data_IF_357548709798
#
_entry.id   IF_357548709798
#
_cell.length_a   1.000
_cell.length_b   1.000
_cell.length_c   1.000
_cell.angle_alpha   90.00
_cell.angle_beta   90.00
_cell.angle_gamma   90.00
#
_symmetry.space_group_name_H-M   'P 1'
#
loop_
_entity.id
_entity.type
_entity.pdbx_description
1 polymer ?
#
# COMPACT_ATOMS: atom_id res chain seq x y z
N UNK A 1 -32.35 -20.25 -78.74
CA UNK A 1 -32.38 -19.42 -77.80
C UNK A 1 -31.90 -19.83 -76.67
N UNK A 2 -30.37 -19.84 -75.96
CA UNK A 2 -29.75 -20.14 -74.99
C UNK A 2 -29.58 -19.14 -73.52
N UNK A 3 -30.06 -19.64 -73.30
CA UNK A 3 -30.54 -19.04 -71.45
C UNK A 3 -29.35 -19.79 -70.90
N UNK A 4 -28.41 -18.12 -70.50
CA UNK A 4 -27.43 -18.09 -69.49
C UNK A 4 -27.74 -17.67 -68.11
N UNK A 5 -27.25 -18.85 -67.13
CA UNK A 5 -27.82 -18.65 -65.85
C UNK A 5 -26.61 -17.97 -65.09
N UNK A 6 -26.61 -16.60 -64.62
CA UNK A 6 -25.64 -16.11 -63.78
C UNK A 6 -25.60 -16.86 -62.54
N UNK A 7 -24.44 -17.33 -61.97
CA UNK A 7 -24.44 -17.22 -60.27
C UNK A 7 -23.55 -16.75 -59.65
N UNK A 8 -24.97 -15.60 -58.62
CA UNK A 8 -24.03 -14.84 -57.89
C UNK A 8 -23.38 -15.84 -56.71
N UNK A 9 -22.69 -15.33 -56.32
CA UNK A 9 -21.62 -16.11 -55.43
C UNK A 9 -21.75 -14.81 -54.40
N UNK A 10 -22.54 -15.15 -52.98
CA UNK A 10 -22.54 -14.15 -52.10
C UNK A 10 -20.76 -14.54 -51.59
N UNK A 11 -20.51 -13.57 -50.82
CA UNK A 11 -19.10 -13.67 -49.99
C UNK A 11 -19.73 -13.62 -48.53
N UNK A 12 -19.60 -14.36 -47.26
CA UNK A 12 -19.85 -14.58 -46.23
C UNK A 12 -18.07 -13.57 -45.72
N UNK A 13 -18.90 -12.41 -45.22
CA UNK A 13 -17.57 -11.87 -44.25
C UNK A 13 -17.62 -12.40 -43.18
N UNK A 14 -16.72 -13.26 -42.64
CA UNK A 14 -16.83 -13.96 -41.17
C UNK A 14 -16.15 -12.45 -40.28
N UNK A 15 -16.12 -11.60 -39.83
CA UNK A 15 -15.89 -10.65 -38.67
C UNK A 15 -15.11 -11.66 -37.59
N UNK A 16 -13.94 -11.84 -37.44
CA UNK A 16 -13.04 -12.53 -36.21
C UNK A 16 -13.57 -11.21 -35.28
N UNK A 17 -14.29 -11.47 -34.28
CA UNK A 17 -14.21 -10.66 -33.20
C UNK A 17 -12.95 -10.98 -32.30
N UNK A 18 -12.02 -10.55 -32.43
CA UNK A 18 -11.04 -10.41 -31.35
C UNK A 18 -11.47 -10.03 -29.97
N UNK A 19 -11.83 -10.82 -28.95
CA UNK A 19 -12.10 -10.43 -27.34
C UNK A 19 -10.83 -10.64 -26.97
N UNK A 20 -10.67 -8.79 -26.66
CA UNK A 20 -9.51 -8.37 -25.19
C UNK A 20 -10.37 -9.38 -23.92
N UNK A 21 -9.17 -10.10 -23.32
CA UNK A 21 -9.63 -10.23 -22.21
C UNK A 21 -8.78 -9.06 -21.41
N UNK A 22 -10.04 -8.60 -20.00
CA UNK A 22 -9.39 -7.66 -19.55
C UNK A 22 -8.35 -8.48 -18.85
N UNK A 23 -6.60 -7.60 -19.14
CA UNK A 23 -5.34 -7.85 -18.48
C UNK A 23 -5.87 -7.79 -16.80
N UNK A 24 -5.89 -8.63 -16.31
CA UNK A 24 -5.32 -8.79 -14.97
C UNK A 24 -4.54 -8.34 -14.20
N UNK A 25 -4.37 -7.15 -13.54
CA UNK A 25 -3.49 -6.72 -12.66
C UNK A 25 -2.27 -7.81 -12.17
N UNK A 26 -1.25 -7.35 -12.36
CA UNK A 26 0.05 -8.54 -12.12
C UNK A 26 0.37 -8.60 -10.60
N UNK A 27 0.32 -9.83 -10.07
CA UNK A 27 0.73 -9.40 -8.65
C UNK A 27 1.75 -10.07 -8.39
N UNK A 28 2.33 -9.59 -7.19
CA UNK A 28 3.47 -8.86 -7.12
C UNK A 28 4.03 -9.45 -5.67
N UNK A 29 5.06 -10.29 -5.05
CA UNK A 29 5.66 -10.94 -4.43
C UNK A 29 6.57 -9.85 -3.69
N UNK A 30 6.52 -9.36 -2.22
CA UNK A 30 7.91 -8.80 -1.67
C UNK A 30 8.81 -9.23 -0.86
N UNK A 31 9.87 -8.59 -1.37
CA UNK A 31 11.35 -8.78 -0.80
C UNK A 31 11.09 -8.06 0.84
N UNK A 32 11.07 -8.92 1.54
CA UNK A 32 10.93 -8.45 3.12
C UNK A 32 12.58 -8.21 3.55
N UNK A 33 13.48 -8.37 2.98
CA UNK A 33 15.09 -8.49 3.14
C UNK A 33 15.40 -7.16 2.62
N UNK A 34 14.80 -6.71 1.35
CA UNK A 34 15.14 -5.76 0.40
C UNK A 34 14.25 -4.58 0.56
N UNK A 35 13.04 -4.45 1.93
CA UNK A 35 12.01 -3.64 2.47
C UNK A 35 12.18 -3.09 3.52
N UNK A 36 11.52 -1.87 3.74
CA UNK A 36 11.50 -1.54 4.85
C UNK A 36 10.19 -0.57 5.11
N UNK A 37 9.58 -0.50 5.97
CA UNK A 37 8.02 -0.17 6.73
C UNK A 37 8.60 0.94 7.79
N UNK A 38 8.94 2.28 7.75
CA UNK A 38 9.98 3.05 8.41
C UNK A 38 8.73 4.04 9.17
N UNK A 39 9.18 3.96 10.32
CA UNK A 39 8.52 5.52 10.82
C UNK A 39 9.30 6.45 11.11
N UNK A 40 8.90 7.89 11.19
CA UNK A 40 9.66 8.82 11.44
C UNK A 40 9.32 9.90 12.83
N UNK A 41 9.30 9.67 13.67
CA UNK A 41 8.73 10.65 14.91
C UNK A 41 9.60 11.34 15.82
N UNK A 42 9.19 12.13 16.52
CA UNK A 42 9.39 12.78 17.24
C UNK A 42 9.29 12.79 18.69
N UNK A 43 10.77 13.09 19.84
CA UNK A 43 10.65 12.56 21.12
C UNK A 43 11.36 13.15 21.85
N UNK A 44 10.78 14.28 23.08
CA UNK A 44 11.52 15.26 23.76
C UNK A 44 12.14 16.22 23.01
N UNK A 45 11.50 16.83 21.74
CA UNK A 45 12.05 17.63 20.55
C UNK A 45 13.29 17.18 19.64
N UNK A 46 13.33 15.74 19.78
CA UNK A 46 14.31 14.81 19.01
C UNK A 46 13.75 14.05 17.99
N UNK A 47 14.14 13.97 16.82
CA UNK A 47 13.39 13.03 15.96
C UNK A 47 14.58 11.58 16.70
N UNK A 48 13.73 10.74 16.14
CA UNK A 48 13.95 9.10 16.09
C UNK A 48 13.10 8.44 14.77
N UNK A 49 14.05 7.42 14.64
CA UNK A 49 13.56 6.49 13.46
C UNK A 49 13.21 5.01 14.00
N UNK A 50 12.10 4.26 13.75
CA UNK A 50 11.93 2.96 13.78
C UNK A 50 11.41 2.39 12.65
N UNK A 51 11.04 1.36 13.11
CA UNK A 51 10.47 0.23 12.31
C UNK A 51 9.54 -0.91 12.14
N UNK A 52 8.59 -1.43 11.68
CA UNK A 52 7.97 -2.46 11.57
C UNK A 52 8.66 -3.48 11.05
N UNK A 53 9.23 -4.82 11.63
CA UNK A 53 9.68 -5.41 10.74
C UNK A 53 9.47 -6.72 10.62
N UNK A 54 7.77 -7.07 10.59
CA UNK A 54 6.94 -8.02 10.05
C UNK A 54 5.81 -7.15 9.89
N UNK A 55 5.57 -7.48 8.69
CA UNK A 55 4.13 -7.17 7.61
C UNK A 55 4.21 -8.27 6.60
N UNK A 56 2.87 -8.47 6.21
CA UNK A 56 2.42 -8.88 4.60
C UNK A 56 2.12 -8.35 3.84
N UNK A 57 1.78 -8.26 2.70
CA UNK A 57 1.30 -7.58 1.59
C UNK A 57 0.63 -8.55 0.34
N UNK A 58 -0.56 -7.81 0.14
CA UNK A 58 -1.35 -8.96 -0.83
C UNK A 58 -1.47 -7.73 -2.56
N UNK A 59 -0.61 -7.66 -3.07
CA UNK A 59 0.04 -6.74 -4.15
C UNK A 59 -0.75 -7.08 -5.25
N UNK A 60 -1.72 -6.15 -6.44
CA UNK A 60 -2.03 -6.60 -7.27
C UNK A 60 -2.03 -5.22 -8.02
N UNK A 61 -0.65 -5.04 -9.16
CA UNK A 61 -0.78 -3.65 -9.53
C UNK A 61 -0.04 -3.87 -10.88
N UNK A 62 -1.02 -3.28 -11.46
CA UNK A 62 -0.32 -2.39 -13.12
C UNK A 62 -0.31 -1.32 -13.42
N UNK A 63 0.58 -0.67 -13.66
CA UNK A 63 0.47 0.74 -14.47
C UNK A 63 -0.17 1.29 -14.98
N UNK A 64 -0.81 -0.10 -16.46
CA UNK A 64 -1.64 0.65 -17.71
C UNK A 64 -3.12 -0.07 -17.20
N UNK A 65 -3.45 -0.49 -15.67
CA UNK A 65 -4.58 -0.94 -15.63
C UNK A 65 -4.98 -0.64 -13.97
N UNK A 66 -4.59 0.40 -13.68
CA UNK A 66 -4.87 1.06 -12.03
C UNK A 66 -6.24 1.14 -11.76
N UNK A 67 -7.20 0.79 -12.42
CA UNK A 67 -8.71 0.57 -11.75
C UNK A 67 -8.79 -1.13 -11.64
N UNK A 68 -8.29 -1.50 -12.28
CA UNK A 68 -7.84 -3.32 -11.39
C UNK A 68 -6.86 -3.34 -10.51
N UNK A 69 -6.02 -1.72 -9.83
CA UNK A 69 -5.35 -2.36 -8.96
C UNK A 69 -5.76 -2.32 -7.46
N UNK A 70 -5.17 -3.36 -6.86
CA UNK A 70 -5.72 -3.49 -4.97
C UNK A 70 -4.51 -3.85 -4.54
N UNK A 71 -3.69 -3.32 -3.29
CA UNK A 71 -2.97 -3.61 -2.65
C UNK A 71 -3.94 -3.40 -1.08
N UNK A 72 -3.30 -4.77 -0.25
CA UNK A 72 -3.66 -4.64 1.24
C UNK A 72 -2.50 -5.28 1.97
N UNK A 73 -1.71 -3.86 3.04
CA UNK A 73 -0.95 -4.12 3.34
C UNK A 73 -1.44 -4.85 5.21
N UNK A 74 -0.72 -5.56 6.00
CA UNK A 74 -1.40 -6.11 7.19
C UNK A 74 0.42 -6.09 7.74
N UNK A 75 -0.19 -4.97 8.96
CA UNK A 75 1.31 -4.89 9.71
C UNK A 75 1.36 -5.76 11.20
N UNK A 76 2.35 -6.17 11.67
CA UNK A 76 2.21 -6.40 13.00
C UNK A 76 2.84 -5.80 13.76
N UNK A 77 1.64 -5.07 14.82
CA UNK A 77 2.51 -3.95 15.84
C UNK A 77 3.09 -4.44 16.54
N UNK A 78 3.31 -5.50 17.21
CA UNK A 78 4.41 -6.05 18.17
C UNK A 78 5.90 -5.94 17.39
N UNK A 79 5.77 -6.28 16.17
CA UNK A 79 6.95 -5.82 15.21
C UNK A 79 7.98 -4.53 15.39
N UNK A 80 7.05 -3.61 16.11
CA UNK A 80 8.00 -2.41 16.22
C UNK A 80 9.21 -2.69 16.93
N UNK A 81 10.48 -1.34 15.97
CA UNK A 81 11.33 -1.41 17.05
C UNK A 81 11.86 -0.49 16.45
N UNK A 82 12.87 0.17 17.60
CA UNK A 82 13.48 1.79 17.01
C UNK A 82 15.03 1.33 18.31
N UNK A 83 15.88 1.74 18.38
CA UNK A 83 17.24 2.07 18.60
C UNK A 83 17.01 2.08 20.62
N UNK A 84 15.62 2.29 20.82
CA UNK A 84 15.47 1.90 22.48
C UNK A 84 14.16 1.17 23.01
N UNK A 85 14.86 0.61 23.71
CA UNK A 85 13.79 -1.25 24.75
C UNK A 85 12.78 -0.63 25.12
N UNK A 86 13.01 1.04 26.15
CA UNK A 86 12.17 1.97 26.49
C UNK A 86 10.50 1.92 25.70
N UNK A 87 10.62 2.65 24.45
CA UNK A 87 9.79 2.89 23.26
C UNK A 87 9.04 1.65 22.96
N UNK A 88 10.26 0.96 22.31
CA UNK A 88 9.42 -0.76 22.16
C UNK A 88 8.63 -1.50 23.00
N UNK A 89 8.87 -0.87 24.31
CA UNK A 89 8.41 -2.16 25.45
C UNK A 89 7.02 -1.07 25.65
N UNK A 90 7.10 0.17 25.43
CA UNK A 90 5.75 0.84 25.47
C UNK A 90 4.74 1.02 24.58
N UNK A 91 5.55 0.96 23.54
CA UNK A 91 4.46 0.92 22.10
C UNK A 91 3.68 -0.18 21.98
N UNK A 92 3.33 -0.78 22.96
CA UNK A 92 2.49 -1.83 22.62
C UNK A 92 1.46 -1.93 23.36
N UNK A 93 1.73 -0.97 24.67
CA UNK A 93 0.78 -0.91 25.74
C UNK A 93 -0.19 -0.10 25.27
N UNK A 94 -1.59 -0.39 25.87
CA UNK A 94 -2.98 0.10 25.95
C UNK A 94 -2.92 1.56 25.48
N UNK A 95 -2.36 2.17 26.27
CA UNK A 95 -2.15 3.84 25.96
C UNK A 95 -1.89 4.01 24.35
N UNK A 96 -0.84 2.99 23.94
CA UNK A 96 -0.24 3.46 22.14
C UNK A 96 -1.05 2.38 21.73
N UNK A 97 -0.48 1.14 20.79
CA UNK A 97 -1.30 0.05 19.77
C UNK A 97 -2.23 -0.71 20.55
N UNK A 98 -1.86 -1.02 21.74
CA UNK A 98 -2.50 -1.86 22.49
C UNK A 98 -2.74 -3.11 21.58
N UNK A 99 -1.63 -3.41 21.53
CA UNK A 99 -1.38 -4.47 20.25
C UNK A 99 -2.13 -6.02 21.09
N UNK A 100 -2.21 -6.15 22.91
CA UNK A 100 -3.30 -7.54 23.10
C UNK A 100 -4.76 -7.50 22.69
N UNK A 101 -5.08 -6.32 22.12
CA UNK A 101 -6.60 -5.92 21.68
C UNK A 101 -6.58 -5.64 20.04
N UNK A 102 -5.66 -5.21 19.53
CA UNK A 102 -5.18 -4.27 18.45
C UNK A 102 -4.11 -4.92 17.80
N UNK A 103 -3.96 -6.21 17.47
CA UNK A 103 -2.48 -6.88 16.99
C UNK A 103 -2.08 -6.82 15.61
N UNK A 104 -2.87 -5.68 14.73
CA UNK A 104 -2.51 -5.57 13.44
C UNK A 104 -3.09 -3.94 13.17
N UNK A 105 -2.28 -3.21 12.29
CA UNK A 105 -2.71 -2.12 11.39
C UNK A 105 -2.92 -2.91 9.82
N UNK A 106 -3.49 -2.18 9.43
CA UNK A 106 -4.42 -2.60 7.98
C UNK A 106 -4.23 -1.53 7.21
N UNK A 107 -3.56 -1.20 6.18
CA UNK A 107 -3.61 -0.29 5.08
C UNK A 107 -3.87 -1.04 3.94
N UNK A 108 -5.60 -0.21 3.06
CA UNK A 108 -6.30 -1.00 2.00
C UNK A 108 -6.40 -0.29 1.32
N UNK A 109 -6.36 -0.14 -0.27
CA UNK A 109 -5.99 0.49 -0.94
C UNK A 109 -7.81 0.52 -1.80
N UNK A 110 -7.93 1.59 -2.06
CA UNK A 110 -9.53 1.81 -2.86
C UNK A 110 -9.66 2.39 -3.94
N UNK A 111 -8.56 3.27 -4.52
CA UNK A 111 -7.83 3.77 -5.65
C UNK A 111 -6.42 4.31 -5.61
N UNK A 112 -6.61 3.99 -7.13
CA UNK A 112 -4.90 4.66 -7.46
C UNK A 112 -4.99 5.95 -8.57
N UNK A 113 -4.23 6.50 -8.73
CA UNK A 113 -4.02 7.45 -9.88
C UNK A 113 -2.36 7.76 -10.03
N UNK A 114 -1.84 8.19 -11.20
CA UNK A 114 -1.16 8.79 -11.64
C UNK A 114 -0.78 10.45 -11.41
N UNK A 115 0.28 11.09 -11.42
CA UNK A 115 0.19 12.06 -11.03
C UNK A 115 1.49 12.52 -12.10
N UNK A 116 2.00 13.87 -11.61
CA UNK A 116 3.70 14.42 -12.24
C UNK A 116 4.34 13.88 -11.52
N UNK A 117 4.38 13.58 -10.71
CA UNK A 117 5.60 13.13 -9.46
C UNK A 117 5.70 11.50 -9.60
N UNK A 118 4.87 10.51 -9.90
CA UNK A 118 4.66 9.19 -9.42
C UNK A 118 3.16 9.10 -9.70
N UNK A 119 2.94 8.32 -8.78
CA UNK A 119 1.41 7.99 -8.26
C UNK A 119 0.71 8.47 -6.88
N UNK A 120 -0.49 8.19 -6.27
CA UNK A 120 -1.25 8.38 -5.69
C UNK A 120 -2.08 6.50 -5.31
N UNK A 121 -2.13 6.57 -3.98
CA UNK A 121 -3.01 5.49 -3.93
C UNK A 121 -3.61 5.96 -2.44
N UNK A 122 -5.07 6.12 -3.06
CA UNK A 122 -6.05 6.56 -1.75
C UNK A 122 -6.52 5.44 -1.20
N UNK A 123 -6.56 4.82 0.29
CA UNK A 123 -6.65 4.01 0.96
C UNK A 123 -7.25 4.11 2.63
N UNK A 124 -7.78 3.49 2.92
CA UNK A 124 -8.32 3.14 4.29
C UNK A 124 -7.47 2.61 5.34
N UNK A 125 -6.81 3.52 5.81
CA UNK A 125 -5.55 2.85 6.80
C UNK A 125 -6.85 2.92 8.27
N UNK A 126 -6.09 1.48 8.98
CA UNK A 126 -7.08 0.78 9.90
C UNK A 126 -6.02 0.82 11.49
N UNK A 127 -5.79 1.68 11.81
CA UNK A 127 -4.85 1.55 13.13
C UNK A 127 -5.60 1.51 14.94
N UNK A 128 -5.48 0.94 15.61
CA UNK A 128 -5.93 0.47 17.08
C UNK A 128 -7.17 0.48 17.24
N UNK A 129 -8.29 -0.08 15.86
CA UNK A 129 -9.44 -0.43 15.80
C UNK A 129 -10.16 1.01 15.07
N UNK A 130 -9.53 2.32 15.05
CA UNK A 130 -9.90 3.39 14.40
C UNK A 130 -9.94 3.52 13.01
N UNK A 131 -10.18 3.66 11.82
CA UNK A 131 -10.17 4.20 10.57
C UNK A 131 -10.21 5.38 9.60
N UNK A 132 -9.25 5.46 8.90
CA UNK A 132 -9.17 7.02 8.56
C UNK A 132 -8.91 6.75 7.42
N UNK A 133 -9.28 7.79 6.20
CA UNK A 133 -9.12 7.64 4.56
C UNK A 133 -7.86 8.41 4.69
N UNK A 134 -6.78 7.94 3.59
CA UNK A 134 -5.36 8.48 3.78
C UNK A 134 -5.10 8.30 2.51
N UNK A 135 -4.52 9.03 1.74
CA UNK A 135 -3.66 9.50 0.79
C UNK A 135 -2.30 8.74 0.36
N UNK A 136 -1.45 8.14 -0.01
CA UNK A 136 -0.21 7.78 0.03
C UNK A 136 0.43 8.06 -1.34
N UNK A 137 1.06 9.68 -1.53
CA UNK A 137 2.00 9.18 -2.86
C UNK A 137 3.17 8.53 -2.90
N UNK A 138 3.88 8.47 -3.90
CA UNK A 138 4.26 6.93 -3.85
C UNK A 138 5.40 7.53 -5.77
N UNK A 139 6.95 7.39 -5.47
CA UNK A 139 7.45 6.56 -7.01
C UNK A 139 7.16 5.43 -7.35
N UNK A 140 7.39 5.21 -8.29
CA UNK A 140 7.62 3.24 -8.61
C UNK A 140 8.13 3.03 -9.41
N UNK A 141 9.46 2.57 -9.83
CA UNK A 141 10.11 2.15 -10.92
C UNK A 141 9.80 0.57 -10.95
N UNK A 142 9.76 0.11 -12.47
CA UNK A 142 9.28 -1.76 -13.08
C UNK A 142 11.06 -1.78 -13.84
N UNK A 143 11.51 -2.39 -13.50
CA UNK A 143 12.86 -3.05 -14.10
C UNK A 143 12.07 -4.72 -14.49
N UNK A 144 12.13 -5.32 -15.88
CA UNK A 144 11.21 -6.65 -16.19
C UNK A 144 10.58 -7.23 -14.80
N UNK A 145 11.08 -8.12 -14.11
CA UNK A 145 9.88 -8.52 -13.07
C UNK A 145 10.31 -8.27 -11.90
N UNK A 146 10.78 -7.16 -11.56
CA UNK A 146 11.56 -6.65 -10.44
C UNK A 146 11.03 -4.86 -10.10
N UNK A 147 9.88 -4.48 -9.38
CA UNK A 147 9.56 -3.59 -8.79
C UNK A 147 10.06 -2.61 -7.61
N UNK A 148 10.24 -1.62 -7.31
CA UNK A 148 10.81 -0.76 -6.20
C UNK A 148 9.97 0.39 -5.96
N UNK A 149 8.70 0.24 -5.13
CA UNK A 149 8.12 1.47 -4.92
C UNK A 149 8.39 2.44 -3.22
N UNK A 150 8.75 3.68 -3.39
CA UNK A 150 9.37 4.52 -2.42
C UNK A 150 7.75 5.68 -2.15
N UNK A 151 7.58 5.35 -0.67
CA UNK A 151 6.42 6.61 -0.19
C UNK A 151 6.65 6.84 1.06
N UNK A 152 5.77 8.58 1.30
CA UNK A 152 5.71 8.86 2.44
C UNK A 152 4.35 9.12 2.79
N UNK A 153 4.08 9.03 4.13
CA UNK A 153 2.67 9.30 4.73
C UNK A 153 2.17 9.48 6.17
N UNK A 154 2.41 11.30 6.09
CA UNK A 154 2.31 12.02 7.31
C UNK A 154 1.01 11.90 7.91
N UNK A 155 0.65 11.51 9.16
CA UNK A 155 -0.43 11.00 10.10
C UNK A 155 0.00 11.86 11.87
N UNK A 156 -1.51 12.26 11.79
CA UNK A 156 -1.26 12.95 13.30
C UNK A 156 -1.99 11.30 14.17
N UNK A 157 -0.90 10.80 14.69
CA UNK A 157 -1.15 9.67 15.76
C UNK A 157 -2.11 9.66 16.37
N UNK A 158 -2.49 10.69 17.21
CA UNK A 158 -4.30 10.69 17.73
C UNK A 158 -5.34 10.78 17.29
N UNK A 159 -5.11 10.61 16.19
CA UNK A 159 -6.18 10.60 15.05
C UNK A 159 -6.64 9.59 15.21
N UNK A 160 -5.67 8.37 15.79
CA UNK A 160 -6.07 6.82 15.67
C UNK A 160 -5.96 6.44 16.88
N UNK A 161 -6.58 7.12 18.17
CA UNK A 161 -6.19 6.66 19.58
C UNK A 161 -4.95 6.20 19.93
N UNK A 162 -3.42 6.75 19.11
CA UNK A 162 -2.15 5.77 19.70
C UNK A 162 -1.31 7.24 20.57
N UNK A 163 -0.95 6.58 21.74
CA UNK A 163 -0.65 7.92 22.74
C UNK A 163 -1.78 8.31 23.16
N UNK A 164 -2.43 8.13 23.75
CA UNK A 164 -3.73 8.09 25.04
C UNK A 164 -2.76 8.62 26.07
N UNK A 165 -3.99 9.64 26.99
CA UNK A 165 -3.58 9.92 28.63
C UNK A 165 -2.21 10.98 28.66
N UNK A 166 -2.03 10.84 29.31
CA UNK A 166 -0.28 11.58 28.98
C UNK A 166 0.51 12.11 28.27
N UNK A 167 0.40 11.24 27.18
CA UNK A 167 0.78 11.29 25.65
C UNK A 167 -0.22 12.02 25.07
N UNK A 168 -1.44 12.05 24.53
CA UNK A 168 -2.16 12.92 24.03
C UNK A 168 -1.54 14.56 23.94
N UNK A 169 -0.97 15.65 24.59
CA UNK A 169 -0.53 16.49 24.62
C UNK A 169 0.68 16.80 22.78
N UNK A 170 1.71 16.14 22.88
CA UNK A 170 2.53 16.10 22.28
C UNK A 170 3.91 16.71 22.73
N UNK A 171 3.65 16.96 24.16
CA UNK A 171 4.64 17.68 24.56
C UNK A 171 5.98 16.79 25.02
N UNK A 172 6.05 15.31 25.18
CA UNK A 172 7.09 14.35 25.11
C UNK A 172 7.52 13.47 24.21
N UNK A 173 5.97 13.12 23.34
CA UNK A 173 6.12 12.70 22.11
C UNK A 173 5.22 13.13 21.25
N UNK A 174 6.04 13.99 20.06
CA UNK A 174 5.09 14.60 18.92
C UNK A 174 4.00 13.93 18.41
N UNK A 175 3.07 14.88 17.92
CA UNK A 175 1.48 14.01 17.15
C UNK A 175 1.48 13.89 15.97
N UNK A 176 2.87 14.49 15.44
CA UNK A 176 2.97 14.13 14.01
C UNK A 176 3.67 12.74 13.52
N UNK A 177 3.80 11.89 12.75
CA UNK A 177 4.44 10.73 12.58
C UNK A 177 4.49 10.68 11.13
N UNK A 178 5.57 10.81 10.03
CA UNK A 178 5.67 9.77 9.02
C UNK A 178 6.02 8.79 8.91
N UNK A 179 5.15 7.88 8.23
CA UNK A 179 5.74 6.55 7.57
C UNK A 179 6.10 6.73 6.41
N UNK A 180 6.91 5.56 6.37
CA UNK A 180 8.14 5.94 5.47
C UNK A 180 8.37 4.28 4.80
N UNK A 181 7.81 4.40 3.51
CA UNK A 181 7.83 3.07 2.52
C UNK A 181 8.78 2.82 1.40
N UNK A 182 9.64 1.91 1.62
CA UNK A 182 10.59 1.12 0.81
C UNK A 182 10.73 -0.15 0.69
N UNK A 183 9.94 -0.45 -0.83
CA UNK A 183 9.14 -1.44 -1.01
C UNK A 183 9.67 -2.08 -2.09
N UNK A 184 10.41 -3.44 -2.31
CA UNK A 184 11.02 -4.32 -3.19
C UNK A 184 10.25 -5.29 -3.36
N UNK A 185 10.08 -5.79 -4.79
CA UNK A 185 8.71 -6.79 -4.71
C UNK A 185 9.31 -7.32 -6.97
N UNK A 186 8.99 -8.58 -6.48
CA UNK A 186 9.12 -9.79 -7.83
C UNK A 186 7.62 -9.55 -7.93
N UNK A 187 7.67 -9.71 -9.38
CA UNK A 187 5.97 -10.48 -9.96
C UNK A 187 6.09 -11.28 -9.75
N UNK A 188 4.67 -12.29 -9.38
CA UNK A 188 4.90 -14.01 -9.24
C UNK A 188 4.59 -14.26 -10.27
N UNK A 189 5.19 -15.79 -10.34
CA UNK A 189 4.58 -16.42 -11.39
C UNK A 189 3.00 -16.94 -11.53
#
# INVERSE_FOLDING_TARGET
MSVTRIRIFTAALAAIGLSTAPAAADSWTVDHDESRLGVVATQMGSEFTAAFESFRADIEFDPDALDDAHVRVVIDVASFTSDSRDRDGNVTNSEWFAAGNHPEAVFETTAFRETDQGYEADATLRIKGVSRDVTLPFTLEIDDDRAHMQGELDLVRTAFNVGEGQWESGDTVGLDVTVTVDLVASRAD
#
